data_IF_425097183850
#
_entry.id   IF_425097183850
#
_cell.length_a   1.000
_cell.length_b   1.000
_cell.length_c   1.000
_cell.angle_alpha   90.00
_cell.angle_beta   90.00
_cell.angle_gamma   90.00
#
_symmetry.space_group_name_H-M   'P 1'
#
loop_
_entity.id
_entity.type
_entity.pdbx_description
1 polymer ?
#
# COMPACT_ATOMS: atom_id res chain seq x y z
N UNK A 1 14.61 -6.58 13.57
CA UNK A 1 14.19 -5.33 12.52
C UNK A 1 12.79 -5.00 12.62
N UNK A 2 12.47 -4.00 12.79
CA UNK A 2 11.18 -3.83 13.28
C UNK A 2 10.69 -2.21 12.72
N UNK A 3 10.03 -2.50 11.32
CA UNK A 3 9.86 -1.27 11.09
C UNK A 3 9.78 -1.13 9.22
N UNK A 4 10.72 -1.59 8.10
CA UNK A 4 10.54 -1.77 7.33
C UNK A 4 9.59 -2.71 6.39
N UNK A 5 9.20 -2.24 5.47
CA UNK A 5 8.57 -2.56 4.30
C UNK A 5 8.44 -2.40 2.87
N UNK A 6 8.09 -2.78 2.05
CA UNK A 6 7.97 -2.08 0.44
C UNK A 6 6.57 -2.53 -0.54
N UNK A 7 6.38 -1.12 -0.99
CA UNK A 7 5.37 -1.78 -2.19
C UNK A 7 5.79 -1.62 -3.27
N UNK A 8 5.53 -2.63 -4.18
CA UNK A 8 5.57 -2.33 -5.65
C UNK A 8 4.41 -2.21 -6.43
N UNK A 9 4.80 -0.99 -7.89
CA UNK A 9 4.06 -0.17 -8.15
C UNK A 9 4.18 0.65 -9.41
N UNK A 10 4.14 0.97 -10.25
CA UNK A 10 4.51 2.21 -11.19
C UNK A 10 3.34 3.65 -11.45
N UNK A 11 4.08 4.64 -11.98
CA UNK A 11 3.37 5.56 -11.56
C UNK A 11 2.53 5.69 -13.00
N UNK A 12 1.25 6.07 -12.76
CA UNK A 12 -0.13 6.30 -14.01
C UNK A 12 -0.28 6.89 -15.11
N UNK A 13 0.96 7.67 -14.91
CA UNK A 13 1.74 8.80 -16.29
C UNK A 13 3.08 8.14 -17.15
N UNK A 14 3.24 6.65 -16.65
CA UNK A 14 3.99 6.20 -17.11
C UNK A 14 5.46 6.18 -16.69
N UNK A 15 5.63 7.11 -16.13
CA UNK A 15 7.20 7.87 -15.49
C UNK A 15 7.71 6.56 -14.70
N UNK A 16 8.88 7.18 -14.15
CA UNK A 16 9.88 6.18 -13.73
C UNK A 16 9.67 6.66 -12.19
N UNK A 17 9.25 5.69 -10.73
CA UNK A 17 9.70 6.60 -9.67
C UNK A 17 11.07 7.13 -9.64
N UNK A 18 11.66 8.50 -9.23
CA UNK A 18 13.18 8.46 -9.10
C UNK A 18 13.71 8.63 -7.22
N UNK A 19 14.31 9.58 -7.54
CA UNK A 19 15.18 9.74 -5.58
C UNK A 19 14.04 10.91 -5.64
N UNK A 20 14.11 11.74 -6.02
CA UNK A 20 12.98 13.06 -5.55
C UNK A 20 11.55 12.49 -5.59
N UNK A 21 11.11 11.47 -6.01
CA UNK A 21 9.83 11.11 -5.09
C UNK A 21 9.60 10.30 -3.84
N UNK A 22 10.95 10.19 -3.25
CA UNK A 22 11.25 9.39 -2.17
C UNK A 22 10.63 10.73 -0.99
N UNK A 23 11.10 11.63 -1.66
CA UNK A 23 10.71 13.03 -0.46
C UNK A 23 9.49 13.19 -0.40
N UNK A 24 8.68 13.24 -1.72
CA UNK A 24 7.22 13.49 -2.17
C UNK A 24 6.38 12.64 -1.43
N UNK A 25 6.72 11.36 -1.15
CA UNK A 25 6.24 10.25 -0.98
C UNK A 25 6.25 10.06 0.54
N UNK A 26 7.20 10.61 1.08
CA UNK A 26 7.67 10.52 2.48
C UNK A 26 6.39 12.08 3.07
N UNK A 27 6.64 13.32 2.62
CA UNK A 27 5.48 14.14 3.04
C UNK A 27 4.41 13.74 2.98
N UNK A 28 4.20 13.20 1.90
CA UNK A 28 2.58 12.57 1.74
C UNK A 28 2.15 11.84 2.60
N UNK A 29 2.45 10.56 2.92
CA UNK A 29 2.52 9.64 4.31
C UNK A 29 2.21 10.55 5.20
N UNK A 30 3.12 11.59 5.45
CA UNK A 30 3.28 12.10 7.26
C UNK A 30 1.92 13.45 6.84
N UNK A 31 1.74 13.59 5.87
CA UNK A 31 0.37 14.31 6.28
C UNK A 31 -1.13 13.27 6.20
N UNK A 32 -0.97 12.33 5.49
CA UNK A 32 -2.05 11.44 5.83
C UNK A 32 -2.25 10.74 7.21
N UNK A 33 -0.79 10.59 7.84
CA UNK A 33 -0.92 10.26 9.21
C UNK A 33 -1.41 10.90 9.91
N UNK A 34 -0.58 12.48 9.78
CA UNK A 34 -1.70 13.71 10.47
C UNK A 34 -3.15 13.56 10.77
N UNK A 35 -3.27 12.93 9.35
CA UNK A 35 -5.23 12.50 9.40
C UNK A 35 -6.07 11.94 10.19
N UNK A 36 -5.11 10.86 10.65
CA UNK A 36 -5.79 10.01 11.37
C UNK A 36 -7.24 8.88 11.07
N UNK A 37 -6.98 8.49 9.38
CA UNK A 37 -7.84 7.94 9.02
C UNK A 37 -7.93 6.47 9.78
N UNK A 38 -9.23 5.91 9.76
CA UNK A 38 -9.63 4.96 10.11
C UNK A 38 -9.13 4.08 9.03
N UNK A 39 -8.53 2.73 9.89
CA UNK A 39 -8.72 1.20 8.48
C UNK A 39 -10.05 0.76 8.89
N UNK A 40 -10.90 0.76 7.59
CA UNK A 40 -12.09 0.19 7.73
C UNK A 40 -12.29 -1.20 6.90
N UNK A 41 -11.85 -2.74 7.91
CA UNK A 41 -12.21 -4.13 7.41
C UNK A 41 -12.86 -4.21 5.90
N UNK A 42 -12.40 -4.76 5.70
CA UNK A 42 -13.98 -4.99 4.17
C UNK A 42 -13.60 -6.59 3.93
N UNK A 43 -14.73 -7.38 4.16
CA UNK A 43 -14.79 -8.81 3.25
C UNK A 43 -15.55 -8.75 1.95
N UNK A 44 -15.21 -9.05 1.12
CA UNK A 44 -15.93 -8.59 -0.42
C UNK A 44 -15.53 -10.03 -1.12
N UNK A 45 -16.32 -10.68 -2.32
CA UNK A 45 -16.45 -11.72 -2.75
C UNK A 45 -15.44 -11.31 -4.17
N UNK A 46 -15.34 -12.59 -4.62
CA UNK A 46 -14.63 -12.18 -5.67
C UNK A 46 -14.54 -11.58 -6.78
N UNK A 47 -16.26 -10.85 -7.41
CA UNK A 47 -17.18 -10.67 -8.33
C UNK A 47 -16.63 -9.22 -7.35
N UNK A 48 -16.93 -8.66 -6.04
CA UNK A 48 -16.78 -7.12 -5.61
C UNK A 48 -15.10 -6.95 -6.18
N UNK A 49 -14.38 -7.74 -5.19
CA UNK A 49 -12.46 -7.77 -5.38
C UNK A 49 -12.44 -7.09 -6.95
N UNK A 50 -12.65 -7.59 -8.00
CA UNK A 50 -12.57 -7.32 -9.21
C UNK A 50 -13.65 -6.32 -9.90
N UNK A 51 -14.33 -5.46 -9.25
CA UNK A 51 -14.99 -4.55 -9.80
C UNK A 51 -13.86 -3.15 -8.55
N UNK A 52 -13.93 -3.69 -7.71
CA UNK A 52 -12.90 -2.88 -7.01
C UNK A 52 -11.60 -2.34 -7.48
N UNK A 53 -10.75 -3.21 -7.87
CA UNK A 53 -9.21 -3.38 -8.35
C UNK A 53 -9.69 -3.34 -10.08
N UNK A 54 -10.99 -3.12 -10.81
CA UNK A 54 -10.85 -3.03 -12.08
C UNK A 54 -9.88 -2.24 -12.97
N UNK A 55 -9.55 -1.44 -12.54
CA UNK A 55 -7.94 -0.64 -12.75
C UNK A 55 -6.66 -0.98 -12.19
N UNK A 56 -7.21 -2.18 -11.79
CA UNK A 56 -5.50 -2.67 -10.90
C UNK A 56 -5.54 -4.24 -11.44
N UNK A 57 -4.26 -4.03 -12.99
CA UNK A 57 -4.36 -5.38 -13.49
C UNK A 57 -3.51 -6.63 -13.02
N UNK A 58 -2.60 -5.84 -11.96
CA UNK A 58 -1.74 -6.56 -11.42
C UNK A 58 -2.57 -7.26 -9.92
N UNK A 59 -3.46 -6.48 -9.56
CA UNK A 59 -4.31 -7.31 -8.16
C UNK A 59 -5.59 -8.18 -9.10
N UNK A 60 -6.08 -7.87 -10.28
CA UNK A 60 -6.77 -8.65 -10.64
C UNK A 60 -6.15 -9.80 -11.20
N UNK A 61 -5.13 -10.35 -11.23
CA UNK A 61 -4.24 -10.88 -11.46
C UNK A 61 -4.12 -12.25 -10.27
N UNK A 62 -4.54 -11.79 -9.14
CA UNK A 62 -4.26 -12.08 -8.17
C UNK A 62 -5.60 -12.96 -7.75
N UNK A 63 -6.61 -12.03 -8.01
CA UNK A 63 -7.79 -12.33 -7.81
C UNK A 63 -8.20 -13.61 -9.02
N UNK A 64 -8.26 -13.33 -10.02
CA UNK A 64 -8.61 -14.34 -11.06
C UNK A 64 -8.36 -15.41 -11.05
N UNK A 65 -6.62 -15.44 -9.93
CA UNK A 65 -6.28 -16.82 -9.83
C UNK A 65 -7.08 -17.59 -8.49
N UNK A 66 -7.70 -16.74 -7.68
CA UNK A 66 -8.46 -17.22 -6.25
C UNK A 66 -9.47 -18.15 -6.76
N UNK A 67 -9.80 -18.91 -5.98
CA UNK A 67 -11.37 -20.17 -6.37
C UNK A 67 -12.57 -19.09 -5.86
N UNK A 68 -13.69 -19.01 -6.69
CA UNK A 68 -14.48 -18.99 -6.27
C UNK A 68 -15.46 -18.74 -4.75
N UNK A 69 -15.27 -19.68 -4.51
CA UNK A 69 -15.59 -19.46 -2.75
C UNK A 69 -14.67 -18.60 -2.09
N UNK A 70 -13.53 -18.18 -2.60
CA UNK A 70 -12.50 -17.17 -1.65
C UNK A 70 -13.04 -16.10 -1.08
N UNK A 71 -13.26 -15.68 0.04
CA UNK A 71 -13.79 -14.57 0.70
C UNK A 71 -12.85 -13.76 0.43
N UNK A 72 -11.83 -12.63 0.18
CA UNK A 72 -11.40 -11.76 0.03
C UNK A 72 -11.59 -10.40 1.18
N UNK A 73 -10.36 -10.25 1.74
CA UNK A 73 -10.25 -9.30 2.77
C UNK A 73 -9.09 -8.06 2.26
N UNK A 74 -10.14 -6.64 2.20
CA UNK A 74 -9.45 -5.56 2.05
C UNK A 74 -9.51 -4.60 3.32
N UNK A 75 -8.80 -3.24 3.49
CA UNK A 75 -8.67 -2.39 4.09
C UNK A 75 -8.70 -1.17 3.45
N UNK A 76 -9.90 -0.38 4.09
CA UNK A 76 -10.49 0.83 2.82
C UNK A 76 -9.76 1.83 4.15
N UNK A 77 -8.94 3.15 3.39
CA UNK A 77 -8.83 4.18 3.94
C UNK A 77 -8.86 5.10 3.84
N UNK A 78 -9.95 6.30 4.07
CA UNK A 78 -10.25 7.61 3.15
C UNK A 78 -10.87 6.67 2.21
N UNK A 79 -9.95 7.53 0.69
CA UNK A 79 -10.40 7.28 -0.34
C UNK A 79 -9.31 5.84 -0.98
N UNK A 80 -8.83 5.73 -0.51
CA UNK A 80 -8.07 3.85 -1.04
C UNK A 80 -8.52 2.71 -0.23
N UNK A 81 -8.55 1.89 -1.31
CA UNK A 81 -8.96 0.62 -0.49
C UNK A 81 -7.73 -0.20 -1.43
N UNK A 82 -7.48 -1.25 -0.34
CA UNK A 82 -6.27 -2.08 -0.97
C UNK A 82 -6.54 -3.61 -0.42
N UNK A 83 -5.93 -4.70 -1.03
CA UNK A 83 -5.98 -6.18 -0.43
C UNK A 83 -5.16 -6.17 0.27
N UNK A 84 -5.62 -6.70 1.76
CA UNK A 84 -4.71 -6.97 2.41
C UNK A 84 -5.42 -8.43 3.77
N UNK A 85 -4.14 -9.20 4.03
CA UNK A 85 -5.03 -10.39 5.33
C UNK A 85 -5.03 -9.33 6.27
N UNK A 86 -4.38 -8.42 6.49
CA UNK A 86 -3.80 -7.72 8.37
C UNK A 86 -3.28 -8.87 9.13
N UNK A 87 -3.44 -8.23 10.53
CA UNK A 87 -4.33 -7.05 10.88
C UNK A 87 -3.72 -5.60 10.60
N UNK A 88 -4.82 -4.47 10.43
CA UNK A 88 -3.80 -3.33 10.53
C UNK A 88 -3.95 -2.66 11.78
N UNK A 89 -3.45 -1.46 11.58
CA UNK A 89 -3.22 -0.42 13.08
C UNK A 89 -4.81 -0.01 12.85
N UNK A 90 -5.42 0.67 13.68
CA UNK A 90 -6.87 1.37 13.94
C UNK A 90 -7.07 2.30 12.80
N UNK A 91 -6.13 3.48 13.12
CA UNK A 91 -5.60 4.70 12.33
C UNK A 91 -4.20 4.78 12.01
N UNK A 92 -4.15 5.43 10.87
CA UNK A 92 -2.95 6.42 10.61
C UNK A 92 -2.22 6.37 11.60
N UNK A 93 -2.55 7.64 12.53
CA UNK A 93 -2.13 8.47 13.32
C UNK A 93 -1.60 7.09 14.85
N UNK A 94 -1.90 6.02 14.73
CA UNK A 94 -0.56 5.33 14.95
C UNK A 94 0.59 5.38 14.67
N UNK A 95 0.56 5.99 13.60
CA UNK A 95 2.38 6.02 12.99
C UNK A 95 2.92 7.37 13.70
N UNK A 96 4.54 7.65 14.28
CA UNK A 96 4.82 8.56 14.79
C UNK A 96 5.89 8.97 13.17
N UNK A 97 6.65 8.20 13.21
CA UNK A 97 7.48 8.57 11.75
C UNK A 97 7.31 7.30 10.58
N UNK A 98 7.71 7.86 9.71
CA UNK A 98 7.46 7.32 8.68
C UNK A 98 8.76 7.84 7.32
N UNK A 99 9.27 6.87 6.69
CA UNK A 99 10.85 7.72 5.58
C UNK A 99 10.44 6.26 4.38
N UNK A 100 10.16 6.90 3.18
CA UNK A 100 10.48 5.81 2.14
C UNK A 100 12.06 6.58 1.59
N UNK A 101 12.98 5.45 1.31
CA UNK A 101 14.82 5.75 1.58
C UNK A 101 15.29 4.76 0.34
N UNK A 102 14.71 3.98 -0.64
CA UNK A 102 15.07 3.13 -1.28
C UNK A 102 14.24 2.61 -2.67
N UNK A 103 15.00 2.51 -3.27
CA UNK A 103 14.07 2.02 -4.53
C UNK A 103 14.72 0.76 -5.20
N UNK A 104 14.15 0.12 -6.24
CA UNK A 104 14.72 -1.03 -7.09
C UNK A 104 13.59 -1.13 -8.18
N UNK A 105 14.46 -1.57 -9.20
CA UNK A 105 13.40 -2.45 -10.21
C UNK A 105 13.09 -3.16 -9.54
N UNK A 106 11.47 -3.83 -9.85
CA UNK A 106 11.43 -5.50 -10.17
C UNK A 106 10.25 -5.59 -11.46
N UNK A 107 10.46 -7.24 -11.49
CA UNK A 107 9.52 -7.98 -12.61
C UNK A 107 7.98 -8.48 -11.75
N UNK A 108 7.14 -8.14 -12.46
CA UNK A 108 5.84 -8.78 -11.99
C UNK A 108 6.00 -10.35 -12.28
N UNK A 109 5.84 -10.73 -11.13
CA UNK A 109 5.55 -12.26 -10.68
C UNK A 109 7.00 -12.46 -10.68
N UNK A 110 7.96 -11.71 -10.87
CA UNK A 110 9.35 -12.13 -11.19
C UNK A 110 9.75 -12.42 -12.42
N UNK A 111 9.33 -12.28 -13.38
CA UNK A 111 9.26 -12.75 -14.56
C UNK A 111 9.91 -11.34 -15.25
N UNK A 112 11.14 -11.83 -16.14
CA UNK A 112 11.58 -10.16 -17.07
C UNK A 112 11.09 -10.28 -18.46
N UNK A 113 10.32 -11.35 -18.86
CA UNK A 113 9.40 -11.02 -20.04
C UNK A 113 7.99 -10.13 -19.69
N UNK A 114 7.69 -10.06 -18.50
CA UNK A 114 6.96 -9.52 -17.64
C UNK A 114 6.65 -7.65 -17.33
N UNK A 115 6.06 -6.86 -17.23
CA UNK A 115 5.98 -5.83 -16.79
C UNK A 115 7.13 -5.51 -15.85
N UNK A 116 7.76 -4.75 -15.82
CA UNK A 116 8.45 -4.05 -14.60
C UNK A 116 7.98 -2.72 -13.85
N UNK A 117 8.21 -3.12 -13.29
CA UNK A 117 7.66 -2.42 -11.73
C UNK A 117 8.55 -1.88 -10.77
N UNK A 118 8.38 -0.78 -10.26
CA UNK A 118 9.54 -0.34 -9.21
C UNK A 118 8.91 -0.62 -7.77
N UNK A 119 9.80 -1.08 -6.98
CA UNK A 119 9.62 -1.25 -5.44
C UNK A 119 10.63 0.08 -4.64
N UNK A 120 9.27 0.48 -3.84
CA UNK A 120 9.73 1.55 -3.05
C UNK A 120 9.42 0.99 -1.79
N UNK A 121 10.82 1.22 -1.16
CA UNK A 121 11.15 0.41 0.15
C UNK A 121 11.23 1.49 1.28
N UNK A 122 10.23 1.34 2.30
CA UNK A 122 9.71 2.19 3.56
C UNK A 122 10.01 2.09 5.11
N UNK A 123 10.66 2.55 5.83
CA UNK A 123 10.32 2.74 7.62
C UNK A 123 9.43 3.33 8.10
N UNK A 124 8.36 2.84 8.76
CA UNK A 124 7.67 3.43 10.21
C UNK A 124 8.31 2.69 11.44
N UNK A 125 7.78 3.77 12.22
CA UNK A 125 7.38 4.02 13.73
C UNK A 125 6.39 4.17 14.00
N UNK A 126 6.11 3.28 15.48
CA UNK A 126 4.72 3.91 16.42
C UNK A 126 4.72 4.96 16.78
N UNK A 127 3.94 6.24 17.01
CA UNK A 127 3.71 7.11 17.64
C UNK A 127 4.12 6.69 19.14
N UNK A 128 4.93 8.02 19.82
CA UNK A 128 5.22 8.21 21.08
C UNK A 128 4.34 8.41 21.82
N UNK A 129 4.50 7.54 23.29
CA UNK A 129 3.60 8.48 24.50
C UNK A 129 3.31 9.78 24.32
N UNK A 130 4.03 10.57 23.61
CA UNK A 130 3.76 11.80 23.75
C UNK A 130 3.70 12.84 22.31
N UNK A 131 2.94 12.03 21.69
CA UNK A 131 2.67 12.64 20.46
C UNK A 131 1.23 12.83 20.11
N UNK A 132 0.58 12.78 21.10
CA UNK A 132 -0.59 13.59 20.64
C UNK A 132 -1.22 14.73 21.82
N UNK A 133 -0.40 15.91 21.65
CA UNK A 133 -0.36 16.78 22.15
C UNK A 133 0.21 17.60 22.23
N UNK A 134 0.40 18.85 20.76
CA UNK A 134 0.45 20.23 20.47
C UNK A 134 -0.52 20.68 19.54
#
# INVERSE_FOLDING_TARGET
AHGEFFYEGRRFDGQSIGEADLQTISKSALKVIKQAHAFERLEVSKAQALELFQHNEYKKHFINKADETVTFTAYKMGALVDLCKGPHIRHTGQLGAFHAHKLSGAYFLGDPSRDQLQRVYGVAYPAGPDSRGK
#
